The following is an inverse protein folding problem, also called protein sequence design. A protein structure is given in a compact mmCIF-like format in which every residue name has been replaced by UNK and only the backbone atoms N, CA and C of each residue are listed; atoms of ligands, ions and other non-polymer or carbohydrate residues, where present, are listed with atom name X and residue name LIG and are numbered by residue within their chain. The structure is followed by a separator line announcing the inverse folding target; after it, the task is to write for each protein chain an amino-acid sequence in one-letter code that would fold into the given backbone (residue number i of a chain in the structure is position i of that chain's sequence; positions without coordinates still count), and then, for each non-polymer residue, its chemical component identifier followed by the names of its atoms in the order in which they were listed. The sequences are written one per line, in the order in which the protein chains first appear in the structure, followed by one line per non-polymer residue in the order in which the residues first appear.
data_IF_235869069709
#
_entry.id   IF_235869069709
#
_cell.length_a   1.000
_cell.length_b   1.000
_cell.length_c   1.000
_cell.angle_alpha   90.00
_cell.angle_beta   90.00
_cell.angle_gamma   90.00
#
_symmetry.space_group_name_H-M   'P 1'
#
loop_
_entity.id
_entity.type
_entity.pdbx_description
1 polymer ?
#
# COMPACT_ATOMS: atom_id res chain seq x y z
N UNK A 1 -22.88 6.56 12.79
CA UNK A 1 -22.41 5.54 12.04
C UNK A 1 -22.57 5.66 10.65
N UNK A 2 -21.06 4.93 9.92
CA UNK A 2 -20.41 5.38 8.70
C UNK A 2 -20.34 3.83 8.49
N UNK A 3 -20.50 2.53 8.05
CA UNK A 3 -19.95 1.34 7.73
C UNK A 3 -18.58 1.37 6.85
N UNK A 4 -18.88 2.26 5.82
CA UNK A 4 -17.88 2.81 5.10
C UNK A 4 -16.55 3.12 5.97
N UNK A 5 -16.50 3.99 6.73
CA UNK A 5 -15.41 4.82 7.82
C UNK A 5 -14.79 3.06 8.59
N UNK A 6 -15.83 2.79 9.08
CA UNK A 6 -15.33 1.38 9.99
C UNK A 6 -14.44 0.47 9.15
N UNK A 7 -15.28 0.29 7.94
CA UNK A 7 -14.52 -1.07 6.99
C UNK A 7 -12.99 0.06 6.90
N UNK A 8 -13.18 1.26 6.51
CA UNK A 8 -11.61 2.32 6.09
C UNK A 8 -10.78 2.19 7.79
N UNK A 9 -10.74 2.07 8.80
CA UNK A 9 -10.03 2.03 9.64
C UNK A 9 -9.53 0.50 9.71
N UNK A 10 -9.72 -0.43 8.62
CA UNK A 10 -8.82 -1.89 9.00
C UNK A 10 -8.43 -1.95 7.26
N UNK A 11 -9.00 -1.63 6.36
CA UNK A 11 -8.45 -1.92 5.02
C UNK A 11 -9.14 -0.45 4.27
N UNK A 12 -8.12 -0.50 3.00
CA UNK A 12 -7.99 0.68 2.04
C UNK A 12 -9.72 0.23 0.95
N UNK A 13 -9.80 1.42 0.30
CA UNK A 13 -10.88 1.83 -0.67
C UNK A 13 -10.64 2.86 -1.49
N UNK A 14 -11.43 2.61 -2.66
CA UNK A 14 -11.75 3.58 -3.44
C UNK A 14 -11.92 4.85 -2.90
N UNK A 15 -11.49 6.27 -3.37
CA UNK A 15 -12.43 7.55 -2.58
C UNK A 15 -13.84 7.71 -3.89
N UNK A 16 -13.16 6.94 -5.53
CA UNK A 16 -13.99 6.47 -6.76
C UNK A 16 -13.54 5.46 -7.31
N UNK A 17 -14.72 4.88 -7.31
CA UNK A 17 -14.68 3.01 -7.92
C UNK A 17 -13.98 2.86 -8.94
N UNK A 18 -12.99 2.83 -9.62
CA UNK A 18 -12.59 2.84 -10.91
C UNK A 18 -11.53 1.98 -10.96
N UNK A 19 -12.22 0.28 -10.91
CA UNK A 19 -10.45 -0.35 -10.69
C UNK A 19 -9.34 -0.38 -11.34
N UNK A 20 -9.80 -0.26 -12.84
CA UNK A 20 -8.67 0.16 -13.79
C UNK A 20 -7.65 0.95 -13.18
N UNK A 21 -8.11 2.23 -12.83
CA UNK A 21 -7.59 3.77 -12.56
C UNK A 21 -6.87 3.11 -11.12
N UNK A 22 -7.86 3.02 -10.07
CA UNK A 22 -7.45 2.06 -8.81
C UNK A 22 -6.45 1.28 -8.69
N UNK A 23 -6.30 0.54 -9.13
CA UNK A 23 -5.17 -0.80 -10.13
C UNK A 23 -4.05 -0.15 -10.17
N UNK A 24 -3.58 1.07 -11.37
CA UNK A 24 -2.83 1.67 -11.73
C UNK A 24 -2.06 2.60 -10.78
N UNK A 25 -2.91 3.27 -9.90
CA UNK A 25 -2.49 3.89 -8.67
C UNK A 25 -1.42 3.20 -7.41
N UNK A 26 -1.73 1.95 -7.52
CA UNK A 26 -1.90 1.19 -6.60
C UNK A 26 -0.30 0.15 -6.86
N UNK A 27 0.03 0.35 -8.78
CA UNK A 27 0.99 -0.21 -9.25
C UNK A 27 2.38 0.76 -8.87
N UNK A 28 1.75 2.34 -9.09
CA UNK A 28 2.86 3.48 -9.48
C UNK A 28 3.15 3.67 -7.75
N UNK A 29 2.07 3.51 -6.92
CA UNK A 29 2.72 4.08 -5.72
C UNK A 29 3.57 2.55 -5.04
N UNK A 30 3.29 0.88 -5.26
CA UNK A 30 4.23 0.43 -4.27
C UNK A 30 5.55 0.88 -5.76
N UNK A 31 5.33 1.00 -6.98
CA UNK A 31 6.88 0.64 -8.17
C UNK A 31 7.55 1.78 -7.00
N UNK A 32 7.05 2.91 -6.94
CA UNK A 32 8.06 3.85 -6.25
C UNK A 32 8.47 3.71 -4.59
N UNK A 33 7.76 2.85 -4.11
CA UNK A 33 8.22 2.41 -2.76
C UNK A 33 9.39 1.41 -2.68
N UNK A 34 9.19 0.40 -3.53
CA UNK A 34 10.07 -0.74 -3.78
C UNK A 34 11.71 0.15 -4.28
N UNK A 35 11.10 0.17 -5.66
CA UNK A 35 12.26 1.00 -5.77
C UNK A 35 13.00 2.02 -5.05
N UNK A 36 12.46 2.65 -4.58
CA UNK A 36 13.53 3.71 -3.97
C UNK A 36 13.67 3.49 -2.45
N UNK A 37 12.90 2.67 -1.43
CA UNK A 37 13.57 1.65 -0.69
C UNK A 37 14.46 1.15 -0.96
N UNK A 38 14.67 0.53 -2.08
CA UNK A 38 16.13 -0.61 -2.56
C UNK A 38 17.52 0.60 -2.47
N UNK A 39 16.94 1.86 -3.24
CA UNK A 39 17.98 3.02 -3.50
C UNK A 39 18.57 3.66 -1.95
N UNK A 40 17.61 3.64 -1.14
CA UNK A 40 17.80 4.07 0.68
C UNK A 40 18.71 2.72 1.00
N UNK A 41 18.30 1.71 0.92
CA UNK A 41 19.30 0.58 1.64
C UNK A 41 20.77 0.24 0.98
N UNK A 42 21.10 1.07 -0.44
CA UNK A 42 22.35 1.08 -0.69
C UNK A 42 22.99 2.26 0.32
N UNK A 43 22.89 3.10 0.39
CA UNK A 43 23.19 4.21 1.34
C UNK A 43 23.25 4.56 2.41
N UNK A 44 21.88 4.21 3.20
CA UNK A 44 21.68 4.21 4.68
C UNK A 44 21.95 2.67 5.49
N UNK A 45 22.28 1.70 4.98
CA UNK A 45 22.52 0.84 5.89
C UNK A 45 23.60 0.64 5.79
N UNK A 46 24.09 0.49 7.44
CA UNK A 46 25.15 0.10 8.04
C UNK A 46 25.68 1.78 8.21
N UNK A 47 24.98 2.72 7.62
CA UNK A 47 25.88 4.49 7.73
C UNK A 47 25.84 4.53 9.53
N UNK A 48 24.06 4.83 10.08
CA UNK A 48 23.73 5.23 10.96
C UNK A 48 22.46 4.43 11.65
N UNK A 49 22.54 3.78 13.31
CA UNK A 49 21.44 3.24 13.68
C UNK A 49 20.35 4.35 13.55
N UNK A 50 19.18 3.01 12.90
CA UNK A 50 18.10 3.93 13.16
C UNK A 50 18.21 5.19 11.42
N UNK A 51 18.80 5.27 10.51
CA UNK A 51 18.52 6.05 9.44
C UNK A 51 17.64 5.63 8.45
N UNK A 52 18.26 3.70 8.15
CA UNK A 52 17.48 3.81 7.44
C UNK A 52 15.95 3.51 7.29
N UNK A 53 14.95 2.83 8.84
CA UNK A 53 13.91 2.70 8.79
C UNK A 53 13.16 4.21 9.08
N UNK A 54 14.15 5.07 9.37
CA UNK A 54 13.44 6.55 9.47
C UNK A 54 13.24 7.10 8.24
N UNK A 55 13.99 6.60 7.16
CA UNK A 55 14.16 7.42 5.96
C UNK A 55 12.88 6.49 5.01
N UNK A 56 12.42 5.69 5.88
CA UNK A 56 11.52 4.68 4.67
C UNK A 56 10.39 5.10 5.31
N UNK A 57 10.56 5.25 6.63
CA UNK A 57 9.07 6.31 7.37
C UNK A 57 8.57 7.61 6.26
N UNK A 58 9.34 8.02 6.21
CA UNK A 58 9.96 9.59 5.85
C UNK A 58 9.15 9.02 3.84
N UNK A 59 9.07 8.41 3.37
CA UNK A 59 9.29 7.37 2.06
C UNK A 59 7.77 7.19 2.01
N UNK A 60 7.27 6.35 3.12
CA UNK A 60 5.60 6.06 3.14
C UNK A 60 4.92 7.17 3.22
N UNK A 61 5.33 8.23 4.41
CA UNK A 61 4.40 9.57 4.78
C UNK A 61 4.83 9.83 3.58
N UNK A 62 5.28 10.42 2.78
CA UNK A 62 5.38 10.78 1.25
C UNK A 62 4.84 10.59 0.45
N UNK A 63 4.70 9.06 0.14
CA UNK A 63 3.52 8.51 -0.70
C UNK A 63 2.27 8.53 -0.06
N UNK A 64 1.81 8.38 1.18
CA UNK A 64 0.23 8.91 1.21
C UNK A 64 0.19 9.74 0.74
N UNK A 65 1.34 11.12 1.32
CA UNK A 65 0.69 12.55 0.72
C UNK A 65 0.67 12.81 -0.69
N UNK A 66 1.11 12.13 -1.52
CA UNK A 66 1.47 12.57 -3.05
C UNK A 66 0.21 11.18 -3.27
N UNK A 67 0.08 9.84 -3.17
CA UNK A 67 -0.46 9.11 -4.35
C UNK A 67 -2.21 8.27 -3.14
N UNK A 68 -1.97 8.93 -1.95
CA UNK A 68 -2.55 8.45 -1.13
C UNK A 68 -4.42 8.39 -1.67
N UNK A 69 -4.64 9.94 -2.18
CA UNK A 69 -6.08 10.32 -2.64
C UNK A 69 -6.81 9.34 -3.42
N UNK A 70 -6.97 8.70 -4.63
CA UNK A 70 -7.62 7.63 -4.77
C UNK A 70 -8.02 6.59 -4.84
N UNK A 71 -7.09 6.05 -3.25
CA UNK A 71 -7.39 4.21 -2.61
C UNK A 71 -6.90 4.26 -1.55
N UNK A 72 -5.85 5.17 -0.68
CA UNK A 72 -5.83 5.15 0.64
C UNK A 72 -4.29 4.16 0.53
N UNK A 73 -3.35 4.55 -0.77
CA UNK A 73 -2.26 4.20 -0.48
C UNK A 73 -2.07 2.44 0.04
N UNK A 74 -2.50 1.46 -0.17
CA UNK A 74 -2.46 0.14 0.21
C UNK A 74 -1.27 -0.40 0.21
N UNK A 75 -0.31 -0.34 -1.13
CA UNK A 75 1.00 -0.34 -1.05
C UNK A 75 1.32 -1.67 -0.79
N UNK A 76 0.74 -2.48 -0.11
CA UNK A 76 1.07 -3.91 0.42
C UNK A 76 -0.26 -4.40 0.86
N UNK A 77 -0.07 -6.06 0.19
CA UNK A 77 -1.48 -6.67 0.17
C UNK A 77 -1.25 -7.39 1.45
N UNK A 78 -0.60 -7.28 2.92
CA UNK A 78 -0.75 -7.93 4.55
C UNK A 78 -1.26 -6.77 4.68
N UNK A 79 -1.18 -5.45 4.80
CA UNK A 79 -1.53 -4.67 4.89
C UNK A 79 -3.32 -4.07 4.75
N UNK A 80 -3.63 -4.62 3.37
CA UNK A 80 -5.40 -4.74 3.10
C UNK A 80 -5.67 -6.05 3.56
N UNK A 81 -5.48 -7.14 3.66
CA UNK A 81 -6.13 -8.29 2.96
C UNK A 81 -6.32 -8.31 4.56
N UNK A 82 -5.21 -8.82 5.70
CA UNK A 82 -5.67 -8.97 6.83
C UNK A 82 -6.12 -8.54 7.70
N UNK A 83 -5.73 -7.47 7.57
CA UNK A 83 -6.92 -6.48 8.72
C UNK A 83 -8.55 -6.30 8.01
N UNK A 84 -8.69 -6.71 6.53
CA UNK A 84 -9.78 -7.37 5.76
C UNK A 84 -10.75 -8.22 6.18
N UNK A 85 -9.53 -9.17 6.24
CA UNK A 85 -10.52 -10.60 6.96
C UNK A 85 -10.47 -10.40 8.69
N UNK A 86 -9.81 -9.74 9.10
CA UNK A 86 -10.02 -9.19 10.92
C UNK A 86 -11.97 -8.55 10.47
N UNK A 87 -11.72 -7.71 9.62
CA UNK A 87 -13.55 -7.16 9.85
C UNK A 87 -14.10 -7.91 9.31
N UNK A 88 -13.89 -8.68 8.57
CA UNK A 88 -15.06 -9.52 7.78
C UNK A 88 -15.35 -10.84 9.39
N UNK A 89 -14.53 -11.52 9.88
CA UNK A 89 -14.64 -12.04 11.41
C UNK A 89 -15.39 -11.66 12.50
N UNK A 90 -14.80 -10.37 12.92
CA UNK A 90 -15.66 -9.74 14.31
C UNK A 90 -16.59 -9.51 14.46
N UNK A 91 -17.61 -9.65 14.89
CA UNK A 91 -18.86 -8.86 15.50
C UNK A 91 -18.82 -7.51 15.71
N UNK A 92 -18.24 -6.72 14.49
CA UNK A 92 -18.42 -5.24 15.33
C UNK A 92 -19.86 -5.02 14.41
N UNK A 93 -20.34 -3.88 15.51
CA UNK A 93 -21.69 -3.48 15.81
C UNK A 93 -21.69 -2.09 14.12
N UNK A 94 -22.91 -2.70 13.31
CA UNK A 94 -23.28 -1.66 11.86
C UNK A 94 -21.95 -1.72 11.27
N UNK A 95 -21.10 -2.68 11.15
CA UNK A 95 -19.81 -2.59 9.99
C UNK A 95 -20.08 -2.54 8.70
N UNK A 96 -21.05 -3.65 8.21
CA UNK A 96 -21.67 -3.85 7.11
C UNK A 96 -20.62 -4.70 6.38
N UNK A 97 -20.48 -4.94 4.73
CA UNK A 97 -19.61 -5.93 4.01
C UNK A 97 -18.36 -5.37 4.08
N UNK A 98 -17.21 -6.04 4.06
CA UNK A 98 -15.64 -6.58 3.67
C UNK A 98 -14.81 -5.65 2.19
N UNK A 99 -16.16 -5.49 1.34
CA UNK A 99 -15.77 -4.75 0.27
C UNK A 99 -14.56 -6.14 -0.77
N UNK A 100 -14.92 -6.94 -0.59
CA UNK A 100 -14.68 -8.14 -1.20
C UNK A 100 -14.48 -8.19 -2.55
N UNK A 101 -15.70 -7.36 -3.67
CA UNK A 101 -15.46 -7.04 -4.73
C UNK A 101 -14.20 -6.41 -5.48
N UNK A 102 -13.27 -5.38 -4.48
CA UNK A 102 -12.98 -4.27 -4.11
C UNK A 102 -11.52 -5.04 -3.59
N UNK A 103 -11.46 -6.18 -3.08
CA UNK A 103 -10.31 -6.57 -2.25
C UNK A 103 -8.81 -6.81 -3.49
N UNK A 104 -9.30 -7.48 -4.18
CA UNK A 104 -8.18 -7.69 -5.43
C UNK A 104 -7.48 -6.56 -5.65
N UNK A 105 -7.46 -5.50 -5.58
CA UNK A 105 -6.83 -4.07 -6.42
C UNK A 105 -5.77 -4.20 -5.70
N UNK A 106 -5.71 -3.74 -4.22
CA UNK A 106 -4.75 -3.81 -3.16
C UNK A 106 -3.80 -4.97 -2.77
N UNK A 107 -4.33 -5.93 -3.94
CA UNK A 107 -3.62 -7.32 -3.63
C UNK A 107 -2.99 -7.13 -4.92
N UNK A 108 -3.33 -7.21 -6.06
CA UNK A 108 -2.70 -6.92 -7.20
C UNK A 108 -1.96 -6.52 -7.26
N UNK A 109 -2.76 -5.05 -6.97
CA UNK A 109 -1.66 -3.64 -8.10
C UNK A 109 0.01 -3.41 -6.52
N UNK A 110 -0.34 -4.33 -5.78
CA UNK A 110 1.18 -3.90 -4.91
C UNK A 110 2.03 -5.19 -5.82
N UNK A 111 2.25 -5.92 -5.72
CA UNK A 111 2.31 -7.39 -6.00
C UNK A 111 3.21 -6.92 -7.65
N UNK A 112 2.73 -6.49 -8.72
CA UNK A 112 2.85 -5.88 -9.88
C UNK A 112 3.82 -4.89 -9.76
N UNK A 113 3.00 -4.04 -8.97
CA UNK A 113 4.15 -2.45 -8.49
C UNK A 113 5.94 -3.08 -7.67
N UNK A 114 5.70 -3.72 -6.96
CA UNK A 114 6.78 -4.57 -6.69
C UNK A 114 7.63 -5.30 -7.48
N UNK A 115 7.56 -6.27 -8.48
CA UNK A 115 7.88 -7.05 -9.15
C UNK A 115 8.71 -5.88 -9.99
N UNK A 116 7.75 -4.78 -10.76
CA UNK A 116 8.47 -4.11 -11.47
C UNK A 116 9.39 -2.69 -11.03
N UNK A 117 9.33 -2.46 -9.52
CA UNK A 117 10.55 -1.89 -8.66
C UNK A 117 11.45 -2.56 -8.58
N UNK A 118 11.06 -3.60 -8.16
CA UNK A 118 12.35 -4.15 -8.12
C UNK A 118 13.47 -4.99 -8.92
N UNK A 119 12.93 -5.39 -10.27
CA UNK A 119 13.48 -5.95 -11.73
C UNK A 119 14.35 -4.17 -11.70
N UNK A 120 13.84 -3.16 -11.88
CA UNK A 120 14.02 -1.94 -12.38
C UNK A 120 15.02 -1.50 -11.58
N UNK A 121 15.25 -1.88 -10.46
CA UNK A 121 16.23 -1.66 -9.55
C UNK A 121 17.50 -2.13 -9.52
N UNK A 122 17.08 -3.24 -9.86
CA UNK A 122 18.29 -4.35 -10.23
C UNK A 122 19.27 -4.01 -11.83
N UNK A 123 18.03 -3.82 -12.78
CA UNK A 123 18.91 -3.54 -13.89
C UNK A 123 19.85 -2.73 -13.60
N UNK A 124 19.52 -1.51 -12.93
CA UNK A 124 19.58 0.16 -13.08
C UNK A 124 21.29 -0.02 -11.51
N UNK A 125 21.21 -0.76 -10.73
CA UNK A 125 22.23 -0.54 -9.73
C UNK A 125 21.74 -1.81 -8.72
N UNK A 126 21.77 -3.18 -9.21
CA UNK A 126 22.30 -3.99 -8.99
C UNK A 126 23.28 -5.07 -10.06
#
# INVERSE_FOLDING_TARGET
DDPGAKLGVFSTGPAIRNPTANLITEIIGTFALIFIVNAVSTVATGSTPGLFPYLVGILIWSLGLSLGGPTGYALNPARDLGPRIVHAILPIPGKGSSDWGYAWVPVVGPIIGAILGGVLFRALAG
#
